data_IF_669602552411
#
_entry.id   IF_669602552411
#
_cell.length_a   1.000
_cell.length_b   1.000
_cell.length_c   1.000
_cell.angle_alpha   90.00
_cell.angle_beta   90.00
_cell.angle_gamma   90.00
#
_symmetry.space_group_name_H-M   'P 1'
#
loop_
_entity.id
_entity.type
_entity.pdbx_description
1 polymer ?
#
# COMPACT_ATOMS: atom_id res chain seq x y z
N UNK A 1 13.18 -6.35 -10.27
CA UNK A 1 12.06 -6.39 -9.70
C UNK A 1 12.14 -5.50 -8.27
N UNK A 2 11.79 -4.12 -8.46
CA UNK A 2 11.12 -3.44 -7.12
C UNK A 2 10.76 -4.23 -5.91
N UNK A 3 10.99 -4.57 -4.56
CA UNK A 3 10.57 -4.97 -3.68
C UNK A 3 10.45 -4.08 -2.57
N UNK A 4 9.23 -3.79 -1.88
CA UNK A 4 8.84 -2.80 -1.10
C UNK A 4 8.05 -3.56 0.56
N UNK A 5 9.03 -3.63 1.29
CA UNK A 5 8.26 -4.30 2.71
C UNK A 5 7.86 -3.00 3.52
N UNK A 6 6.44 -2.98 3.55
CA UNK A 6 5.63 -2.32 4.36
C UNK A 6 6.01 -2.37 6.35
N UNK A 7 6.06 -0.80 6.38
CA UNK A 7 6.92 -0.73 7.78
C UNK A 7 6.06 -0.18 8.63
N UNK A 8 5.12 -1.21 9.36
CA UNK A 8 3.76 -1.03 10.64
C UNK A 8 4.10 0.28 11.15
N UNK A 9 5.36 0.20 11.81
CA UNK A 9 5.71 1.44 12.64
C UNK A 9 5.62 2.68 12.39
N UNK A 10 5.79 2.52 11.20
CA UNK A 10 5.58 4.01 10.63
C UNK A 10 4.18 4.26 9.81
N UNK A 11 3.28 3.67 9.94
CA UNK A 11 1.90 3.83 9.68
C UNK A 11 1.38 3.82 11.22
N UNK A 12 1.34 4.74 11.90
CA UNK A 12 0.25 5.39 13.11
C UNK A 12 -0.48 5.75 13.08
N UNK A 13 -1.02 6.39 12.04
CA UNK A 13 -2.70 6.79 11.89
C UNK A 13 -2.62 6.99 10.02
N UNK A 14 -4.09 6.98 10.04
CA UNK A 14 -4.18 6.93 8.44
C UNK A 14 -3.26 8.04 8.00
N UNK A 15 -3.26 9.74 8.27
CA UNK A 15 -2.17 10.10 7.36
C UNK A 15 -1.18 9.83 7.44
N UNK A 16 -0.46 9.78 8.74
CA UNK A 16 1.00 9.20 8.59
C UNK A 16 0.92 7.58 7.24
N UNK A 17 0.15 6.96 7.46
CA UNK A 17 0.02 6.11 6.79
C UNK A 17 0.25 6.27 5.00
N UNK A 18 -0.31 7.45 4.61
CA UNK A 18 -0.37 7.60 3.44
C UNK A 18 1.00 8.75 3.03
N UNK A 19 1.50 8.97 4.16
CA UNK A 19 2.80 9.96 3.65
C UNK A 19 3.88 9.06 3.48
N UNK A 20 3.69 7.52 4.59
CA UNK A 20 4.75 6.71 4.31
C UNK A 20 4.84 5.92 3.03
N UNK A 21 4.00 5.62 2.43
CA UNK A 21 3.28 5.37 1.23
C UNK A 21 3.75 5.78 0.26
N UNK A 22 3.64 7.48 0.05
CA UNK A 22 4.02 8.14 -1.22
C UNK A 22 5.08 7.90 -1.14
N UNK A 23 6.04 8.12 -0.01
CA UNK A 23 7.60 8.01 -0.02
C UNK A 23 7.80 6.41 -0.50
N UNK A 24 7.95 5.69 0.06
CA UNK A 24 8.00 4.00 0.05
C UNK A 24 7.51 3.77 -1.23
N UNK A 25 6.93 4.07 -2.03
CA UNK A 25 5.99 3.58 -3.01
C UNK A 25 6.36 4.58 -4.14
N UNK A 26 7.13 5.51 -3.77
CA UNK A 26 7.09 6.43 -4.94
C UNK A 26 6.27 7.19 -5.44
N UNK A 27 5.37 7.36 -5.11
CA UNK A 27 3.63 7.76 -6.15
C UNK A 27 4.04 9.58 -6.00
N UNK A 28 3.30 9.93 -7.01
CA UNK A 28 3.49 11.08 -7.69
C UNK A 28 2.89 12.17 -6.68
N UNK A 29 4.10 13.50 -6.97
CA UNK A 29 3.27 14.39 -6.17
C UNK A 29 1.87 15.26 -5.63
N UNK A 30 1.05 14.17 -6.73
CA UNK A 30 -0.49 14.96 -6.71
C UNK A 30 -1.49 13.50 -5.94
N UNK A 31 -1.13 12.65 -5.58
CA UNK A 31 -1.60 11.65 -4.81
C UNK A 31 -2.45 12.11 -4.15
N UNK A 32 -3.74 11.56 -3.95
CA UNK A 32 -4.89 12.48 -3.04
C UNK A 32 -4.41 11.59 -1.86
N UNK A 33 -3.87 10.96 -1.14
CA UNK A 33 -3.84 10.62 0.25
C UNK A 33 -4.92 9.47 0.63
N UNK A 34 -5.51 8.59 -0.11
CA UNK A 34 -6.48 7.97 -0.06
C UNK A 34 -7.07 6.79 -0.61
N UNK A 35 -7.47 5.50 -0.24
CA UNK A 35 -7.64 4.29 -1.00
C UNK A 35 -7.89 4.66 -2.45
N UNK A 36 -8.70 4.99 -2.91
CA UNK A 36 -8.98 5.14 -4.45
C UNK A 36 -8.15 5.97 -4.84
N UNK A 37 -7.40 7.17 -4.48
CA UNK A 37 -6.08 7.79 -4.96
C UNK A 37 -4.86 6.48 -5.16
N UNK A 38 -4.51 5.57 -4.40
CA UNK A 38 -3.29 4.77 -4.08
C UNK A 38 -4.06 3.72 -4.79
N UNK A 39 -5.40 2.97 -5.24
CA UNK A 39 -5.46 2.16 -6.40
C UNK A 39 -4.97 2.51 -7.12
N UNK A 40 -5.77 3.90 -7.97
CA UNK A 40 -5.60 4.02 -9.51
C UNK A 40 -3.85 4.59 -9.27
N UNK A 41 -3.21 4.72 -8.49
CA UNK A 41 -1.80 5.44 -8.63
C UNK A 41 -0.65 3.46 -8.44
N UNK A 42 -1.60 2.29 -8.41
CA UNK A 42 -0.67 1.29 -8.09
C UNK A 42 -1.30 0.45 -9.24
N UNK A 43 -2.70 0.95 -9.93
CA UNK A 43 -3.06 0.23 -11.47
C UNK A 43 -2.09 0.70 -12.00
N UNK A 44 -1.28 2.02 -12.49
CA UNK A 44 -0.41 2.79 -13.16
C UNK A 44 0.66 2.03 -13.02
N UNK A 45 1.30 1.67 -12.16
CA UNK A 45 2.71 1.35 -12.00
C UNK A 45 3.26 0.50 -13.60
N UNK A 46 4.24 0.85 -13.97
CA UNK A 46 5.12 0.18 -15.03
C UNK A 46 6.29 -0.63 -15.06
N UNK A 47 6.46 -0.38 -13.89
CA UNK A 47 7.76 -0.97 -13.09
C UNK A 47 7.42 -2.62 -12.21
N UNK A 48 8.03 -3.51 -12.93
CA UNK A 48 7.72 -5.08 -11.84
C UNK A 48 8.12 -3.98 -10.51
N UNK A 49 6.97 -4.85 -9.67
CA UNK A 49 7.02 -4.15 -8.43
C UNK A 49 6.34 -5.80 -7.03
N UNK A 50 6.85 -5.42 -6.41
CA UNK A 50 6.54 -6.88 -4.88
C UNK A 50 6.46 -5.50 -3.68
N UNK A 51 5.17 -5.95 -3.77
CA UNK A 51 4.78 -4.92 -1.86
C UNK A 51 4.80 -6.36 -0.94
N UNK A 52 5.78 -6.43 0.00
CA UNK A 52 5.29 -6.88 0.99
C UNK A 52 4.76 -6.62 2.15
N UNK A 53 3.32 -7.06 2.72
CA UNK A 53 2.66 -6.68 3.63
C UNK A 53 2.67 -7.25 4.95
N UNK A 54 3.19 -6.52 6.04
CA UNK A 54 2.93 -7.34 7.42
C UNK A 54 1.60 -8.07 7.94
N UNK A 55 1.85 -9.49 7.97
CA UNK A 55 0.35 -10.12 8.44
C UNK A 55 -0.46 -8.71 9.36
N UNK A 56 0.21 -8.76 10.52
CA UNK A 56 -0.15 -7.88 11.43
C UNK A 56 -0.75 -6.37 10.96
N UNK A 57 -0.78 -6.52 9.69
CA UNK A 57 -1.94 -5.06 9.08
C UNK A 57 -3.15 -4.98 9.69
N UNK A 58 -3.95 -6.46 9.47
CA UNK A 58 -5.54 -6.44 9.95
C UNK A 58 -5.59 -6.78 11.09
N UNK A 59 -4.46 -6.77 11.99
CA UNK A 59 -4.50 -6.43 13.63
C UNK A 59 -4.19 -5.31 14.02
N UNK A 60 -3.58 -4.29 13.61
CA UNK A 60 -3.00 -2.88 13.96
C UNK A 60 -3.89 -2.30 14.53
N UNK A 61 -3.80 -1.56 15.95
CA UNK A 61 -4.78 -1.13 16.74
C UNK A 61 -4.82 0.40 16.56
N UNK A 62 -3.73 0.97 15.73
CA UNK A 62 -4.14 2.34 15.43
C UNK A 62 -4.53 2.59 14.35
N UNK A 63 -4.90 1.60 12.98
CA UNK A 63 -5.10 1.61 12.11
C UNK A 63 -6.81 1.13 12.33
N UNK A 64 -7.17 0.37 12.94
CA UNK A 64 -8.32 -0.63 13.11
C UNK A 64 -8.70 -1.53 11.69
N UNK A 65 -10.02 -0.77 11.35
CA UNK A 65 -9.89 -1.71 9.84
C UNK A 65 -9.92 -0.83 8.96
N UNK A 66 -8.93 0.36 8.93
CA UNK A 66 -8.38 0.89 7.70
C UNK A 66 -6.89 0.20 6.94
N UNK A 67 -6.36 -1.22 8.21
CA UNK A 67 -5.52 -1.87 7.50
C UNK A 67 -6.12 -2.94 7.12
N UNK A 68 -7.15 -3.44 7.46
CA UNK A 68 -7.71 -4.24 6.42
C UNK A 68 -8.34 -3.30 4.97
N UNK A 69 -9.32 -2.61 4.94
CA UNK A 69 -9.12 -1.82 3.48
C UNK A 69 -8.27 -1.61 2.76
N UNK A 70 -6.54 -1.06 3.65
CA UNK A 70 -5.52 -1.15 2.80
C UNK A 70 -5.13 -2.60 2.31
N UNK A 71 -5.03 -3.54 2.70
CA UNK A 71 -4.84 -4.31 2.28
C UNK A 71 -5.51 -4.89 1.32
N UNK A 72 -6.62 -4.96 1.10
CA UNK A 72 -7.58 -5.24 0.03
C UNK A 72 -7.70 -4.45 -1.25
N UNK A 73 -6.98 -2.88 -0.68
CA UNK A 73 -6.58 -2.02 -2.21
C UNK A 73 -5.51 -2.61 -2.74
N UNK A 74 -4.57 -2.72 -1.86
CA UNK A 74 -3.44 -3.33 -2.30
C UNK A 74 -3.49 -4.35 -3.52
N UNK A 75 -4.61 -5.63 -2.43
CA UNK A 75 -4.55 -7.12 -2.92
C UNK A 75 -5.57 -7.05 -4.53
N UNK A 76 -6.34 -5.89 -4.78
CA UNK A 76 -7.48 -5.73 -6.19
C UNK A 76 -6.54 -5.14 -6.89
N UNK A 77 -5.90 -3.95 -6.62
CA UNK A 77 -4.47 -3.58 -7.59
C UNK A 77 -3.76 -4.63 -8.25
N UNK A 78 -3.50 -5.48 -7.24
CA UNK A 78 -2.29 -6.18 -7.82
C UNK A 78 -3.56 -7.47 -9.26
N UNK A 79 -4.51 -7.42 -9.10
CA UNK A 79 -5.32 -8.47 -10.04
C UNK A 79 -5.75 -7.25 -11.01
N UNK A 80 -5.46 -5.97 -11.11
CA UNK A 80 -5.86 -5.43 -12.43
C UNK A 80 -4.04 -5.06 -12.69
N UNK A 81 -2.94 -5.58 -12.41
CA UNK A 81 -1.65 -4.93 -12.61
C UNK A 81 -1.04 -5.88 -12.53
N UNK A 82 -0.56 -6.78 -13.84
CA UNK A 82 0.00 -8.14 -13.62
C UNK A 82 1.67 -8.18 -13.16
N UNK A 83 2.06 -6.96 -13.09
CA UNK A 83 3.35 -6.65 -12.97
C UNK A 83 3.64 -5.82 -11.31
N UNK A 84 2.41 -6.05 -10.79
CA UNK A 84 2.45 -5.98 -9.01
C UNK A 84 2.00 -7.03 -8.44
N UNK A 85 2.87 -7.54 -7.29
CA UNK A 85 2.61 -8.81 -6.64
C UNK A 85 2.48 -7.99 -5.09
N UNK A 86 1.77 -8.86 -4.46
CA UNK A 86 1.09 -8.13 -2.99
C UNK A 86 1.43 -9.45 -2.60
N UNK A 87 2.56 -9.85 -1.40
CA UNK A 87 2.62 -10.56 -0.59
C UNK A 87 2.44 -10.55 1.02
N UNK A 88 1.42 -11.44 1.99
CA UNK A 88 1.21 -10.80 2.85
C UNK A 88 2.41 -12.16 3.79
N UNK A 89 3.19 -11.40 4.62
CA UNK A 89 4.04 -12.74 5.56
C UNK A 89 3.90 -12.18 7.08
#
# INVERSE_FOLDING_TARGET
MRTITLDLERMTSVPALHKYLRSALALPVYYGANLDALYDCLTEIVEPTQIIVPADITDNEKLGRYGEQLLQVLQDAAEENEILQVTVK
#
